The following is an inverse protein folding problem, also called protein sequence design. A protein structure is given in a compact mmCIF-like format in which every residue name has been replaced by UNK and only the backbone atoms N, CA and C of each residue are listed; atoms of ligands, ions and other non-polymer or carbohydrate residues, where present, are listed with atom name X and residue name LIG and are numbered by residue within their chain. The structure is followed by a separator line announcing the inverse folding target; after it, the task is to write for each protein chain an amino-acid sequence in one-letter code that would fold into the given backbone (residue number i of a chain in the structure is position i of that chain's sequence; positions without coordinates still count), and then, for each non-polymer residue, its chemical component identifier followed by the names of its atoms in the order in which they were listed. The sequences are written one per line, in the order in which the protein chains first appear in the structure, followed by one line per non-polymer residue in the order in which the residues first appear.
data_IF_623124077174
#
_entry.id   IF_623124077174
#
_cell.length_a   1.000
_cell.length_b   1.000
_cell.length_c   1.000
_cell.angle_alpha   90.00
_cell.angle_beta   90.00
_cell.angle_gamma   90.00
#
_symmetry.space_group_name_H-M   'P 1'
#
loop_
_entity.id
_entity.type
_entity.pdbx_description
1 polymer ?
#
# COMPACT_ATOMS: atom_id res chain seq x y z
N UNK A 1 7.32 4.24 1.76
CA UNK A 1 8.82 5.60 0.84
C UNK A 1 7.89 6.61 0.75
N UNK A 2 8.38 8.40 0.81
CA UNK A 2 7.61 9.21 0.59
C UNK A 2 9.04 10.28 -0.30
N UNK A 3 8.11 10.59 -1.71
CA UNK A 3 9.71 11.58 -2.04
C UNK A 3 8.96 12.49 -2.90
N UNK A 4 9.19 13.75 -3.04
CA UNK A 4 8.75 14.89 -3.83
C UNK A 4 9.56 15.31 -4.93
N UNK A 5 8.93 15.52 -6.36
CA UNK A 5 9.67 15.38 -7.46
C UNK A 5 9.81 17.18 -7.85
N UNK A 6 10.55 17.45 -7.91
CA UNK A 6 10.55 19.05 -8.35
C UNK A 6 11.36 19.08 -9.47
N UNK A 7 12.46 18.24 -9.68
CA UNK A 7 13.38 18.93 -10.84
C UNK A 7 13.75 17.61 -11.90
N UNK A 8 14.47 17.47 -13.46
CA UNK A 8 14.38 16.70 -13.85
C UNK A 8 14.95 16.05 -13.31
N UNK A 9 16.38 15.98 -12.30
CA UNK A 9 16.80 15.03 -11.69
C UNK A 9 15.99 14.00 -10.97
N UNK A 10 14.97 14.44 -10.41
CA UNK A 10 13.91 14.16 -9.45
C UNK A 10 13.12 13.17 -10.18
N UNK A 11 12.98 13.73 -11.55
CA UNK A 11 11.83 12.61 -12.59
C UNK A 11 12.94 11.49 -12.75
N UNK A 12 14.66 11.81 -13.40
CA UNK A 12 15.00 10.81 -14.19
C UNK A 12 15.17 9.60 -12.96
N UNK A 13 15.44 9.99 -11.33
CA UNK A 13 15.22 8.72 -10.17
C UNK A 13 14.08 8.44 -10.36
N UNK A 14 12.80 9.07 -10.18
CA UNK A 14 11.20 8.05 -10.33
C UNK A 14 11.57 7.24 -11.28
N UNK A 15 11.47 7.43 -12.10
CA UNK A 15 11.76 6.50 -13.60
C UNK A 15 12.74 5.59 -13.79
N UNK A 16 13.89 5.66 -12.90
CA UNK A 16 15.02 4.80 -12.18
C UNK A 16 14.57 3.97 -11.74
N UNK A 17 14.14 4.75 -10.89
CA UNK A 17 13.75 3.82 -9.03
C UNK A 17 12.32 3.08 -9.41
N UNK A 18 11.29 3.26 -10.12
CA UNK A 18 10.35 2.60 -10.59
C UNK A 18 10.16 1.39 -11.57
N UNK A 19 11.35 1.52 -12.12
CA UNK A 19 11.66 0.94 -13.61
C UNK A 19 10.82 1.36 -14.91
N UNK A 20 9.94 2.89 -14.47
CA UNK A 20 8.89 3.32 -15.27
C UNK A 20 7.26 2.38 -15.09
N UNK A 21 6.79 1.96 -14.11
CA UNK A 21 6.10 1.16 -13.82
C UNK A 21 6.15 -0.46 -14.85
N UNK A 22 7.00 -0.70 -15.38
CA UNK A 22 7.05 -1.59 -16.22
C UNK A 22 6.45 -2.80 -15.69
N UNK A 23 5.15 -3.13 -16.51
CA UNK A 23 5.04 -4.79 -16.59
C UNK A 23 3.72 -4.61 -15.45
N UNK A 24 3.32 -2.82 -14.72
CA UNK A 24 2.46 -3.10 -14.16
C UNK A 24 1.47 -2.11 -14.15
N UNK A 25 0.17 -1.94 -13.78
CA UNK A 25 -1.18 -1.75 -13.85
C UNK A 25 -1.41 -0.76 -12.81
N UNK A 26 -2.65 0.17 -12.85
CA UNK A 26 -2.95 1.28 -12.54
C UNK A 26 -3.94 0.11 -11.79
N UNK A 27 -4.32 1.00 -10.57
CA UNK A 27 -5.23 0.11 -9.69
C UNK A 27 -7.12 1.14 -9.05
N UNK A 28 -6.25 2.44 -9.48
CA UNK A 28 -7.28 3.39 -9.05
C UNK A 28 -6.34 5.05 -9.76
N UNK A 29 -7.73 5.73 -10.27
CA UNK A 29 -7.58 6.99 -10.71
C UNK A 29 -8.09 7.92 -10.10
N UNK A 30 -8.03 9.06 -8.64
CA UNK A 30 -9.58 9.64 -8.48
C UNK A 30 -8.67 11.16 -8.70
N UNK A 31 -9.63 11.65 -9.06
CA UNK A 31 -9.44 13.37 -9.52
C UNK A 31 -10.06 14.10 -8.70
N UNK A 32 -9.59 15.27 -7.79
CA UNK A 32 -9.85 16.13 -6.67
C UNK A 32 -9.72 17.85 -7.26
N UNK A 33 -10.78 17.98 -7.62
CA UNK A 33 -11.03 19.55 -7.85
C UNK A 33 -11.38 20.50 -6.92
N UNK A 34 -10.30 21.24 -6.37
CA UNK A 34 -10.55 22.21 -5.39
C UNK A 34 -11.21 23.09 -6.12
N UNK A 35 -12.10 24.31 -4.82
CA UNK A 35 -12.72 25.28 -5.50
C UNK A 35 -12.38 26.29 -4.34
N UNK A 36 -12.66 27.61 -4.61
CA UNK A 36 -13.10 28.64 -3.75
C UNK A 36 -14.09 29.36 -3.91
N UNK A 37 -14.61 30.04 -3.08
CA UNK A 37 -15.79 30.95 -3.30
C UNK A 37 -14.87 32.44 -3.04
N UNK A 38 -15.08 33.20 -4.62
CA UNK A 38 -14.92 34.35 -4.40
C UNK A 38 -16.11 35.48 -3.57
N UNK A 39 -15.81 35.87 -2.41
CA UNK A 39 -16.45 36.61 -1.65
C UNK A 39 -16.95 37.98 -2.05
N UNK A 40 -16.26 38.63 -3.19
CA UNK A 40 -16.67 39.74 -4.29
C UNK A 40 -18.09 39.37 -4.90
N UNK A 41 -18.09 38.50 -5.73
CA UNK A 41 -18.94 38.05 -6.72
C UNK A 41 -19.66 36.91 -6.07
N UNK A 42 -19.72 36.27 -5.33
CA UNK A 42 -20.34 35.50 -4.39
C UNK A 42 -20.25 34.43 -5.30
N UNK A 43 -19.08 33.83 -6.47
CA UNK A 43 -18.98 32.60 -7.47
C UNK A 43 -17.61 31.47 -6.93
N UNK A 44 -18.29 30.79 -7.39
CA UNK A 44 -17.17 29.31 -7.28
C UNK A 44 -16.26 29.86 -8.52
N UNK A 45 -14.47 29.74 -7.93
CA UNK A 45 -13.70 30.10 -9.22
C UNK A 45 -12.54 28.43 -8.73
N UNK A 46 -12.62 27.97 -9.65
CA UNK A 46 -11.34 27.04 -9.62
C UNK A 46 -10.08 27.36 -8.69
N UNK A 47 -9.67 26.88 -7.82
CA UNK A 47 -8.35 26.31 -6.90
C UNK A 47 -7.38 25.60 -7.02
N UNK A 48 -7.39 24.76 -7.98
CA UNK A 48 -6.86 23.74 -8.15
C UNK A 48 -7.24 22.30 -8.45
N UNK A 49 -6.64 21.29 -9.28
CA UNK A 49 -6.67 20.13 -9.65
C UNK A 49 -5.92 19.29 -8.94
N UNK A 50 -6.18 17.95 -8.38
CA UNK A 50 -5.38 17.36 -7.90
C UNK A 50 -5.73 16.08 -8.41
N UNK A 51 -4.82 15.34 -8.98
CA UNK A 51 -4.70 13.82 -9.50
C UNK A 51 -4.05 12.48 -8.95
N UNK A 52 -4.82 11.76 -8.43
CA UNK A 52 -3.76 10.72 -7.68
C UNK A 52 -4.12 8.89 -8.69
N UNK A 53 -2.78 8.96 -9.19
CA UNK A 53 -2.47 7.25 -10.20
C UNK A 53 -1.57 6.58 -8.54
N UNK A 54 -2.81 5.42 -8.39
CA UNK A 54 -2.61 3.98 -7.73
C UNK A 54 -1.91 3.29 -8.78
N UNK A 55 -0.65 2.56 -8.75
CA UNK A 55 -0.22 1.72 -9.31
C UNK A 55 0.45 0.72 -9.00
N UNK A 56 0.22 -0.36 -9.13
CA UNK A 56 0.73 -1.64 -8.80
C UNK A 56 1.69 -2.32 -9.91
N UNK A 57 2.85 -2.84 -9.54
CA UNK A 57 4.32 -2.87 -9.99
C UNK A 57 4.95 -4.12 -9.04
N UNK A 58 5.61 -4.38 -10.04
CA UNK A 58 7.62 -5.16 -9.83
C UNK A 58 8.53 -4.80 -10.30
N UNK A 59 9.67 -4.67 -9.15
CA UNK A 59 10.65 -4.46 -9.59
C UNK A 59 11.71 -5.31 -8.55
N UNK A 60 12.82 -5.70 -9.25
CA UNK A 60 13.99 -6.55 -8.42
C UNK A 60 13.18 -7.68 -7.41
N UNK A 61 12.41 -8.26 -7.85
CA UNK A 61 11.61 -9.65 -7.05
C UNK A 61 11.07 -8.24 -5.66
N UNK A 62 10.23 -8.00 -5.47
CA UNK A 62 9.52 -6.37 -5.17
C UNK A 62 8.26 -6.21 -5.54
N UNK A 63 7.31 -6.81 -4.83
CA UNK A 63 5.72 -6.21 -4.84
C UNK A 63 5.35 -4.67 -4.56
N UNK A 64 5.43 -4.27 -5.52
CA UNK A 64 5.21 -2.25 -4.99
C UNK A 64 4.11 -1.57 -5.14
N UNK A 65 3.38 -0.86 -4.50
CA UNK A 65 2.35 -0.02 -4.56
C UNK A 65 2.28 1.30 -4.63
N UNK A 66 2.38 2.17 -5.49
CA UNK A 66 3.24 3.57 -5.65
C UNK A 66 1.39 4.19 -5.24
N UNK A 67 1.77 5.26 -5.14
CA UNK A 67 0.20 6.25 -5.31
C UNK A 67 1.76 7.75 -6.06
N UNK A 68 0.88 7.68 -6.90
CA UNK A 68 1.46 9.67 -7.40
C UNK A 68 0.45 10.19 -7.56
N UNK A 69 0.92 11.45 -6.13
CA UNK A 69 -0.54 12.48 -6.45
C UNK A 69 0.18 13.94 -6.89
N UNK A 70 -0.30 14.21 -8.29
CA UNK A 70 0.08 15.29 -9.33
C UNK A 70 -0.79 16.26 -8.55
N UNK A 71 0.05 17.76 -8.48
CA UNK A 71 -0.76 18.85 -7.95
C UNK A 71 -0.85 20.01 -8.55
N UNK A 72 -1.60 20.68 -8.78
CA UNK A 72 -1.56 21.98 -9.78
C UNK A 72 -1.98 20.96 -11.05
N UNK A 73 -2.96 20.30 -11.29
CA UNK A 73 -3.30 19.51 -12.72
C UNK A 73 -3.71 20.91 -13.53
N UNK A 74 -2.97 20.75 -14.74
CA UNK A 74 -3.39 22.22 -15.78
C UNK A 74 -4.02 20.89 -16.61
N UNK A 75 -3.76 19.84 -17.06
CA UNK A 75 -4.27 19.12 -18.20
C UNK A 75 -4.02 17.65 -17.95
N UNK A 76 -5.49 17.33 -18.26
CA UNK A 76 -5.65 15.42 -17.72
C UNK A 76 -6.63 14.70 -18.51
N UNK A 77 -6.39 13.32 -18.91
CA UNK A 77 -7.43 12.63 -19.74
C UNK A 77 -7.61 11.85 -18.57
N UNK A 78 -8.50 11.06 -18.70
CA UNK A 78 -8.79 9.97 -18.51
C UNK A 78 -9.99 9.77 -19.53
N UNK A 79 -9.77 8.10 -20.09
CA UNK A 79 -11.21 8.00 -20.80
C UNK A 79 -11.94 6.65 -20.20
N UNK A 80 -12.84 6.86 -20.01
CA UNK A 80 -13.60 6.19 -18.72
C UNK A 80 -13.84 4.55 -19.75
N UNK A 81 -12.87 3.62 -19.34
CA UNK A 81 -13.26 2.03 -19.59
C UNK A 81 -14.11 1.78 -18.43
N UNK A 82 -15.57 1.52 -19.02
CA UNK A 82 -16.75 1.16 -18.05
C UNK A 82 -16.17 -0.07 -17.55
N UNK A 83 -16.15 0.09 -15.93
CA UNK A 83 -15.96 -1.65 -15.02
C UNK A 83 -14.21 -1.53 -14.67
N UNK A 84 -13.52 -1.50 -13.19
CA UNK A 84 -13.05 -2.55 -12.65
C UNK A 84 -11.23 -2.68 -13.33
N UNK A 85 -11.41 -2.35 -15.18
CA UNK A 85 -10.46 -3.07 -15.54
C UNK A 85 -9.19 -2.00 -15.92
N UNK A 86 -8.29 -1.97 -14.76
CA UNK A 86 -7.02 -0.71 -14.95
C UNK A 86 -6.52 -1.17 -16.23
N UNK A 87 -5.59 -0.15 -17.40
CA UNK A 87 -4.69 -0.38 -18.05
C UNK A 87 -3.80 -0.80 -17.36
N UNK A 88 -2.92 -1.83 -18.51
CA UNK A 88 -1.57 -3.11 -18.15
C UNK A 88 -0.56 -1.80 -18.60
N UNK A 89 0.25 -1.50 -17.62
CA UNK A 89 1.26 -0.67 -17.87
C UNK A 89 2.34 -0.92 -19.02
N UNK A 90 2.48 -0.87 -19.92
CA UNK A 90 3.89 -0.86 -20.59
C UNK A 90 5.05 -0.37 -19.98
N UNK A 91 5.27 0.83 -20.43
CA UNK A 91 6.49 1.80 -18.98
C UNK A 91 6.23 3.16 -20.03
N UNK A 92 5.71 3.82 -18.62
CA UNK A 92 5.39 5.10 -18.75
C UNK A 92 6.34 5.99 -19.63
N UNK A 93 5.82 7.26 -19.94
CA UNK A 93 6.52 8.17 -20.92
C UNK A 93 6.60 9.41 -19.47
N UNK A 94 7.88 9.99 -19.17
CA UNK A 94 7.16 11.21 -18.54
C UNK A 94 8.47 12.19 -18.69
N UNK A 95 7.66 13.29 -18.99
CA UNK A 95 9.32 14.81 -19.73
C UNK A 95 8.90 15.96 -18.53
N UNK A 96 9.82 16.88 -18.58
CA UNK A 96 9.40 18.16 -17.98
C UNK A 96 9.84 18.95 -18.78
N UNK A 97 8.88 19.79 -18.81
CA UNK A 97 8.92 21.15 -19.81
C UNK A 97 7.91 22.24 -19.32
N UNK A 98 8.96 23.71 -19.58
CA UNK A 98 8.75 24.49 -19.20
C UNK A 98 7.98 25.21 -17.37
N UNK A 99 8.92 23.81 -16.95
CA UNK A 99 8.21 23.53 -15.54
C UNK A 99 7.04 23.10 -14.93
N UNK A 100 6.88 22.49 -16.01
CA UNK A 100 5.64 21.10 -15.35
C UNK A 100 6.00 19.63 -16.08
N UNK A 101 5.57 18.96 -15.15
CA UNK A 101 5.84 17.52 -15.61
C UNK A 101 4.60 16.94 -16.27
N UNK A 102 4.91 16.22 -17.31
CA UNK A 102 3.80 15.63 -18.31
C UNK A 102 4.50 14.32 -17.87
N UNK A 103 2.90 13.22 -17.53
CA UNK A 103 3.07 12.07 -17.29
C UNK A 103 2.30 10.98 -18.19
N UNK A 104 2.61 9.97 -19.16
CA UNK A 104 1.14 9.37 -20.30
C UNK A 104 1.65 7.76 -19.35
N UNK A 105 0.55 7.48 -19.07
CA UNK A 105 0.82 5.87 -18.43
C UNK A 105 0.22 4.84 -19.28
N UNK A 106 -0.28 5.30 -20.48
CA UNK A 106 -0.94 4.46 -21.75
C UNK A 106 0.39 5.10 -23.11
N UNK A 107 0.51 4.33 -23.66
CA UNK A 107 1.01 4.79 -25.26
C UNK A 107 -0.24 5.32 -26.16
N UNK A 108 -1.03 5.06 -25.52
CA UNK A 108 -2.72 5.75 -26.37
C UNK A 108 -2.93 7.32 -26.62
N UNK A 109 -2.01 7.80 -24.94
CA UNK A 109 -2.79 9.14 -24.83
C UNK A 109 -4.18 9.04 -23.58
N UNK A 110 -4.32 7.79 -23.37
CA UNK A 110 -5.98 8.01 -23.28
C UNK A 110 -5.92 8.47 -21.70
N UNK A 111 -4.52 8.19 -20.72
CA UNK A 111 -4.70 8.48 -19.30
C UNK A 111 -3.17 9.14 -19.38
N UNK A 112 -3.58 11.08 -18.93
CA UNK A 112 -2.17 11.22 -18.81
C UNK A 112 -2.51 12.59 -18.01
N UNK A 113 -1.29 12.71 -17.25
CA UNK A 113 -1.32 14.04 -16.92
C UNK A 113 -0.37 15.03 -16.75
N UNK A 114 -0.66 16.19 -16.42
CA UNK A 114 0.43 17.67 -16.84
C UNK A 114 0.28 18.75 -14.97
N UNK A 115 1.35 18.67 -14.80
CA UNK A 115 1.23 19.02 -13.55
C UNK A 115 2.20 19.65 -13.24
N UNK A 116 2.12 20.92 -11.92
CA UNK A 116 3.65 21.32 -11.77
C UNK A 116 4.29 20.69 -10.36
N UNK A 117 3.92 20.12 -9.46
CA UNK A 117 4.49 19.18 -8.43
C UNK A 117 3.47 17.79 -8.32
N UNK A 118 4.45 16.82 -8.16
CA UNK A 118 4.51 15.79 -7.88
C UNK A 118 4.93 14.91 -6.67
N UNK A 119 4.13 13.95 -5.89
CA UNK A 119 4.67 13.08 -4.76
C UNK A 119 4.35 11.61 -5.32
N UNK A 120 5.65 11.24 -5.10
CA UNK A 120 5.43 9.75 -4.58
C UNK A 120 5.26 8.84 -3.33
N UNK A 121 4.45 8.15 -2.94
CA UNK A 121 3.91 7.42 -1.87
C UNK A 121 4.43 6.02 -2.49
N UNK A 122 4.67 4.96 -1.56
CA UNK A 122 4.93 3.54 -1.74
C UNK A 122 5.51 2.86 -1.02
N UNK A 123 4.75 1.43 -1.18
CA UNK A 123 4.93 0.64 -0.21
C UNK A 123 5.25 -0.61 -1.18
N UNK A 124 6.45 -0.80 -0.71
CA UNK A 124 7.04 -2.41 -1.73
C UNK A 124 7.56 -3.40 -0.59
N UNK A 125 7.05 -4.95 -0.55
CA UNK A 125 7.39 -6.16 -0.17
C UNK A 125 8.03 -7.11 -0.71
N UNK A 126 8.99 -8.05 -0.18
CA UNK A 126 9.71 -9.35 -1.17
C UNK A 126 8.15 -9.84 -1.96
N UNK A 127 8.36 -9.61 -2.85
CA UNK A 127 7.22 -10.83 -3.59
C UNK A 127 6.62 -12.36 -3.59
N UNK A 128 6.30 -12.78 -2.56
CA UNK A 128 5.64 -13.41 -2.20
C UNK A 128 5.01 -14.55 -3.40
N UNK A 129 5.22 -16.12 -3.65
CA UNK A 129 4.39 -16.50 -4.75
C UNK A 129 2.84 -16.44 -4.45
N UNK A 130 1.77 -15.88 -5.70
CA UNK A 130 0.88 -16.35 -4.94
C UNK A 130 0.63 -17.74 -4.16
N UNK A 131 0.79 -17.60 -2.85
CA UNK A 131 -0.02 -18.72 -2.73
C UNK A 131 -1.36 -19.39 -3.60
N UNK A 132 -1.34 -20.66 -3.97
CA UNK A 132 -2.03 -21.32 -5.05
C UNK A 132 -3.94 -21.01 -4.08
N UNK A 133 -3.67 -20.69 -3.11
CA UNK A 133 -5.32 -20.22 -2.11
C UNK A 133 -5.94 -18.87 -2.29
N UNK A 134 -7.12 -18.90 -2.70
CA UNK A 134 -7.90 -17.23 -2.11
C UNK A 134 -7.30 -16.90 -1.15
N UNK A 135 -6.47 -15.77 -1.60
CA UNK A 135 -6.28 -14.90 -0.21
C UNK A 135 -6.75 -14.20 -0.22
N UNK A 136 -7.78 -13.55 1.02
CA UNK A 136 -9.08 -12.98 1.89
C UNK A 136 -8.43 -11.63 2.15
N UNK A 137 -6.92 -11.70 2.75
CA UNK A 137 -6.63 -10.48 2.90
C UNK A 137 -4.94 -10.47 3.31
N UNK A 138 -4.27 -9.37 2.67
CA UNK A 138 -3.20 -8.66 2.80
C UNK A 138 -2.92 -7.24 3.40
N UNK A 139 -2.32 -7.19 4.33
CA UNK A 139 -1.84 -5.78 4.72
C UNK A 139 -0.34 -5.52 4.65
N UNK A 140 0.06 -4.44 4.34
CA UNK A 140 1.34 -4.67 4.58
C UNK A 140 2.03 -3.74 5.21
N UNK A 141 2.78 -3.36 6.22
CA UNK A 141 3.04 -2.73 7.23
C UNK A 141 4.97 -1.63 6.81
N UNK A 142 4.82 -0.67 6.85
CA UNK A 142 6.16 -0.15 6.57
C UNK A 142 6.84 0.96 7.35
N UNK A 143 7.67 0.75 8.23
CA UNK A 143 8.30 1.73 9.43
C UNK A 143 9.39 1.98 8.59
N UNK A 144 10.15 3.23 8.74
CA UNK A 144 11.24 3.65 9.38
C UNK A 144 12.19 4.09 10.26
N UNK A 145 11.18 2.99 11.27
CA UNK A 145 11.70 3.17 13.04
C UNK A 145 13.18 1.77 13.12
N UNK A 146 14.00 2.27 13.57
CA UNK A 146 15.28 1.61 13.54
C UNK A 146 15.18 0.10 14.60
N UNK A 147 14.23 -0.04 15.88
CA UNK A 147 13.65 -1.46 16.32
C UNK A 147 12.65 -1.77 15.28
N UNK A 148 12.64 -3.31 15.32
CA UNK A 148 11.46 -3.68 14.56
C UNK A 148 10.92 -4.90 15.22
N UNK A 149 9.53 -5.36 15.09
CA UNK A 149 8.12 -6.09 16.31
C UNK A 149 9.46 -7.73 15.99
N UNK A 150 9.53 -8.06 17.67
CA UNK A 150 10.12 -9.39 17.52
C UNK A 150 9.13 -10.42 17.54
N UNK A 151 8.63 -12.15 17.18
CA UNK A 151 7.96 -12.79 17.38
C UNK A 151 7.07 -12.75 19.04
N UNK A 152 8.56 -12.66 19.68
CA UNK A 152 8.49 -12.79 21.45
C UNK A 152 7.36 -11.54 21.80
N UNK A 153 7.61 -9.98 21.29
CA UNK A 153 6.47 -9.43 21.78
C UNK A 153 5.17 -9.74 21.29
N UNK A 154 5.28 -9.74 19.96
CA UNK A 154 3.92 -9.91 18.98
C UNK A 154 3.16 -11.01 20.07
N UNK A 155 3.86 -11.80 20.75
CA UNK A 155 2.82 -13.09 21.01
C UNK A 155 2.73 -12.10 23.03
N UNK A 156 3.76 -11.50 23.33
CA UNK A 156 3.25 -11.42 24.51
C UNK A 156 2.18 -9.76 24.29
N UNK A 157 2.27 -8.69 23.37
CA UNK A 157 1.25 -7.69 23.41
C UNK A 157 -0.28 -8.41 23.00
N UNK A 158 -0.51 -9.83 22.39
CA UNK A 158 -1.42 -9.97 21.94
C UNK A 158 -2.40 -11.34 23.27
N UNK A 159 -1.16 -11.62 24.33
CA UNK A 159 -1.90 -12.04 25.18
C UNK A 159 -2.41 -11.16 26.35
N UNK A 160 -1.05 -10.06 26.65
CA UNK A 160 -2.09 -8.98 27.30
C UNK A 160 -2.97 -8.45 26.77
N UNK A 161 -3.49 -7.84 25.34
CA UNK A 161 -4.78 -7.70 24.44
C UNK A 161 -5.85 -9.08 24.57
N UNK A 162 -5.78 -10.11 25.86
CA UNK A 162 -6.65 -10.99 25.68
C UNK A 162 -7.10 -11.76 24.70
N UNK A 163 -6.03 -12.08 23.69
CA UNK A 163 -6.30 -12.81 22.24
C UNK A 163 -4.87 -13.72 22.87
N UNK A 164 -4.67 -14.46 23.43
CA UNK A 164 -3.37 -15.36 23.55
C UNK A 164 -3.26 -16.46 21.53
N UNK A 165 -2.01 -16.47 21.21
CA UNK A 165 -1.74 -16.44 20.04
C UNK A 165 -0.57 -17.87 20.50
N UNK A 166 -0.51 -18.74 19.20
CA UNK A 166 0.58 -19.42 19.19
C UNK A 166 1.70 -19.18 18.15
N UNK A 167 3.21 -19.58 17.77
CA UNK A 167 3.45 -19.05 17.06
C UNK A 167 4.27 -20.53 16.12
N UNK A 168 3.99 -20.73 14.75
CA UNK A 168 4.07 -21.96 14.03
C UNK A 168 5.98 -21.28 12.96
N UNK A 169 6.54 -22.04 12.99
CA UNK A 169 7.70 -21.52 11.78
C UNK A 169 7.06 -22.18 10.86
N UNK A 170 7.32 -21.53 9.67
CA UNK A 170 7.29 -22.23 8.12
C UNK A 170 8.89 -22.65 8.27
N UNK A 171 8.90 -24.14 7.36
CA UNK A 171 9.88 -24.02 6.78
C UNK A 171 10.57 -23.32 5.47
N UNK A 172 11.51 -22.35 5.62
CA UNK A 172 12.06 -21.75 4.70
C UNK A 172 12.31 -22.47 3.67
N UNK A 173 11.68 -21.90 2.41
CA UNK A 173 12.37 -22.70 0.97
C UNK A 173 13.01 -22.14 0.29
N UNK A 174 13.55 -23.30 -0.10
CA UNK A 174 15.20 -22.63 -1.40
C UNK A 174 14.84 -21.19 -1.86
N UNK A 175 15.46 -20.18 -1.99
CA UNK A 175 14.97 -19.23 -2.66
C UNK A 175 13.86 -18.15 -1.80
N UNK A 176 14.02 -18.18 -0.27
CA UNK A 176 13.90 -16.97 0.14
C UNK A 176 14.32 -15.99 0.24
N UNK A 177 13.43 -14.33 -0.21
CA UNK A 177 14.39 -13.33 -0.68
C UNK A 177 15.29 -13.11 0.62
N UNK A 178 16.51 -12.15 0.37
CA UNK A 178 17.57 -12.02 1.72
C UNK A 178 17.16 -11.32 2.60
N UNK A 179 16.36 -10.08 2.41
CA UNK A 179 15.91 -9.48 3.64
C UNK A 179 14.74 -9.73 4.50
N UNK A 180 14.46 -11.00 4.35
CA UNK A 180 13.23 -11.62 5.44
C UNK A 180 14.20 -12.03 6.31
N UNK A 181 13.71 -11.71 7.77
CA UNK A 181 14.02 -11.68 8.96
C UNK A 181 13.62 -12.79 9.37
N UNK A 182 12.45 -12.78 9.74
CA UNK A 182 11.39 -14.26 9.92
C UNK A 182 9.73 -14.39 9.49
N UNK A 183 9.84 -15.59 9.53
CA UNK A 183 8.56 -15.84 8.85
C UNK A 183 7.35 -17.14 9.60
N UNK A 184 6.43 -17.07 9.46
CA UNK A 184 5.31 -18.10 10.04
C UNK A 184 4.08 -17.63 10.10
N UNK A 185 3.58 -18.47 10.77
CA UNK A 185 2.06 -18.56 10.92
C UNK A 185 1.69 -17.97 12.49
N UNK A 186 0.69 -17.49 12.31
CA UNK A 186 0.52 -16.46 13.88
C UNK A 186 -1.44 -17.56 13.90
N UNK A 187 -1.05 -18.35 15.01
CA UNK A 187 -2.36 -18.73 15.49
C UNK A 187 -3.14 -18.89 16.56
N UNK A 188 -4.36 -18.47 16.75
CA UNK A 188 -5.78 -18.48 17.93
C UNK A 188 -5.19 -19.61 18.73
N UNK A 189 -4.57 -19.45 20.03
CA UNK A 189 -4.41 -20.25 20.97
C UNK A 189 -5.67 -21.17 21.07
N UNK A 190 -6.66 -20.90 21.12
CA UNK A 190 -7.60 -21.76 21.21
C UNK A 190 -7.97 -22.94 19.69
N UNK A 191 -7.69 -22.57 18.56
CA UNK A 191 -7.63 -23.19 17.37
C UNK A 191 -6.13 -24.42 17.50
N UNK A 192 -5.36 -24.25 18.67
CA UNK A 192 -4.12 -25.31 19.07
C UNK A 192 -4.83 -26.64 18.66
N UNK A 193 -4.56 -27.50 18.10
CA UNK A 193 -5.07 -29.02 18.00
C UNK A 193 -5.90 -29.06 17.00
N UNK A 194 -6.58 -28.33 16.26
CA UNK A 194 -7.57 -28.48 14.76
C UNK A 194 -6.29 -28.70 13.75
N UNK A 195 -7.08 -29.69 13.06
CA UNK A 195 -6.16 -30.30 11.88
C UNK A 195 -6.35 -28.73 10.42
N UNK A 196 -5.33 -29.20 9.66
CA UNK A 196 -5.59 -28.19 8.64
C UNK A 196 -6.24 -26.79 8.84
N UNK A 197 -6.36 -26.33 10.33
CA UNK A 197 -6.47 -24.64 10.52
C UNK A 197 -5.30 -23.75 10.17
N UNK A 198 -5.43 -22.74 9.20
CA UNK A 198 -4.44 -21.76 8.55
C UNK A 198 -4.61 -20.69 9.35
N UNK A 199 -3.47 -20.02 10.32
CA UNK A 199 -3.50 -18.29 10.89
C UNK A 199 -3.04 -17.19 9.90
N UNK A 200 -2.58 -16.74 10.57
CA UNK A 200 -2.26 -15.22 9.95
C UNK A 200 -1.21 -15.51 9.99
N UNK A 201 -0.16 -15.56 8.33
CA UNK A 201 0.80 -15.81 7.75
C UNK A 201 1.35 -14.04 8.27
N UNK A 202 2.65 -14.16 8.81
CA UNK A 202 3.35 -12.64 9.48
C UNK A 202 4.77 -13.22 8.41
N UNK A 203 5.38 -12.24 7.68
CA UNK A 203 6.60 -12.46 7.51
C UNK A 203 7.06 -10.84 8.05
N UNK A 204 8.12 -10.53 8.71
CA UNK A 204 9.03 -9.43 8.72
C UNK A 204 10.49 -9.27 7.32
N UNK A 205 10.36 -8.09 7.27
CA UNK A 205 11.98 -7.66 6.24
C UNK A 205 12.46 -6.94 6.18
N UNK A 206 14.06 -7.01 6.13
CA UNK A 206 14.80 -5.73 6.41
C UNK A 206 13.92 -4.79 5.06
N UNK A 207 14.48 -3.65 5.46
CA UNK A 207 14.28 -2.15 4.65
C UNK A 207 14.55 -2.36 2.88
N UNK A 208 13.98 -2.35 1.96
CA UNK A 208 14.58 -1.70 0.90
C UNK A 208 15.78 -1.19 0.33
N UNK A 209 15.39 -0.06 0.89
CA UNK A 209 15.97 0.94 0.80
C UNK A 209 16.23 1.86 2.53
N UNK A 210 17.71 2.24 2.10
CA UNK A 210 17.54 3.09 3.57
C UNK A 210 17.24 2.06 5.33
N UNK A 211 16.99 2.84 6.13
CA UNK A 211 16.73 2.52 7.19
C UNK A 211 15.09 1.79 7.74
N UNK A 212 14.88 0.90 8.40
CA UNK A 212 13.12 0.58 8.87
C UNK A 212 13.09 -1.03 8.45
N UNK A 213 11.94 -1.29 8.52
CA UNK A 213 11.38 -2.59 8.50
C UNK A 213 10.10 -2.69 7.61
N UNK A 214 9.89 -4.06 7.02
CA UNK A 214 8.18 -4.10 6.54
C UNK A 214 8.31 -5.06 7.43
N UNK A 215 6.58 -5.27 7.14
CA UNK A 215 5.72 -6.57 7.76
C UNK A 215 4.49 -6.99 7.10
N UNK A 216 4.77 -8.39 6.77
CA UNK A 216 3.72 -8.43 5.75
C UNK A 216 2.16 -9.17 6.81
N UNK A 217 0.92 -8.84 6.42
CA UNK A 217 0.05 -10.07 7.52
C UNK A 217 -0.56 -10.54 6.02
N UNK A 218 -0.79 -11.64 6.47
CA UNK A 218 -1.82 -12.39 5.32
C UNK A 218 -3.06 -12.89 6.38
N UNK A 219 -4.12 -13.51 5.60
CA UNK A 219 -4.70 -14.43 5.95
C UNK A 219 -4.97 -15.17 4.70
N UNK A 220 -4.68 -16.54 4.92
CA UNK A 220 -4.73 -17.46 3.81
C UNK A 220 -6.29 -18.52 4.08
N UNK A 221 -6.76 -18.43 2.86
CA UNK A 221 -8.46 -19.67 2.72
C UNK A 221 -9.77 -18.19 3.54
N UNK A 222 -10.41 -19.06 3.66
CA UNK A 222 -11.46 -18.56 4.21
C UNK A 222 -11.40 -18.14 5.95
N UNK A 223 -11.70 -16.52 5.80
CA UNK A 223 -11.76 -15.64 7.08
C UNK A 223 -12.37 -16.06 7.76
N UNK A 224 -12.09 -16.72 9.30
CA UNK A 224 -12.84 -16.95 10.35
C UNK A 224 -13.06 -15.53 11.27
N UNK A 225 -13.63 -15.05 12.09
CA UNK A 225 -14.38 -13.79 12.88
C UNK A 225 -13.30 -13.69 13.91
N UNK A 226 -12.74 -15.06 13.93
CA UNK A 226 -11.20 -14.86 15.22
C UNK A 226 -9.95 -14.47 14.43
N UNK A 227 -9.86 -15.19 13.38
CA UNK A 227 -8.29 -14.64 12.32
C UNK A 227 -8.60 -13.53 12.28
N UNK A 228 -9.85 -12.94 11.73
CA UNK A 228 -9.65 -11.19 11.31
C UNK A 228 -9.65 -10.43 12.52
N UNK A 229 -10.05 -10.48 13.73
CA UNK A 229 -10.27 -10.00 14.72
C UNK A 229 -8.56 -10.60 15.29
N UNK A 230 -8.04 -11.02 15.19
CA UNK A 230 -6.17 -11.30 15.59
C UNK A 230 -5.54 -10.41 14.16
N UNK A 231 -6.18 -10.68 12.99
CA UNK A 231 -5.39 -9.40 12.17
C UNK A 231 -5.40 -7.84 12.42
N UNK A 232 -6.46 -7.38 12.97
CA UNK A 232 -7.12 -6.12 13.02
C UNK A 232 -6.54 -5.85 14.03
N UNK A 233 -6.44 -6.54 15.10
CA UNK A 233 -5.59 -6.20 16.29
C UNK A 233 -4.24 -6.50 16.39
N UNK A 234 -3.48 -7.13 16.23
CA UNK A 234 -1.57 -7.28 15.35
C UNK A 234 -1.58 -5.78 14.50
N UNK A 235 -2.52 -5.46 13.66
CA UNK A 235 -2.18 -4.16 13.12
C UNK A 235 -2.35 -2.94 14.32
N UNK A 236 -3.15 -2.92 14.76
CA UNK A 236 -3.55 -1.95 16.07
C UNK A 236 -2.42 -1.79 17.17
N UNK A 237 -1.20 -3.00 17.04
CA UNK A 237 -0.56 -2.79 18.11
C UNK A 237 1.05 -2.20 17.06
N UNK A 238 0.97 -2.60 15.93
CA UNK A 238 2.14 -2.45 14.90
C UNK A 238 1.98 -1.16 14.82
N UNK A 239 0.71 -0.27 14.07
CA UNK A 239 0.77 1.14 14.10
C UNK A 239 0.95 1.76 15.55
N UNK A 240 0.34 1.69 16.25
CA UNK A 240 0.27 2.08 17.63
C UNK A 240 1.94 2.08 18.31
N UNK A 241 2.70 1.33 17.82
CA UNK A 241 4.30 0.93 18.67
C UNK A 241 5.21 1.48 17.52
N UNK A 242 4.98 1.71 16.32
CA UNK A 242 5.76 1.90 15.26
C UNK A 242 4.97 2.71 14.37
N UNK A 243 5.92 3.95 14.46
CA UNK A 243 5.41 5.01 13.28
C UNK A 243 5.56 4.53 11.64
N UNK A 244 4.81 4.67 11.19
CA UNK A 244 4.57 4.03 9.20
C UNK A 244 3.80 4.27 8.68
N UNK A 245 3.44 3.49 7.58
CA UNK A 245 2.38 3.57 6.66
C UNK A 245 1.84 2.17 6.49
N UNK A 246 0.31 1.75 6.39
CA UNK A 246 0.02 0.54 6.24
C UNK A 246 -1.04 0.38 4.49
N UNK A 247 0.10 -0.36 3.72
CA UNK A 247 -1.21 -0.67 2.33
C UNK A 247 -2.51 -1.88 2.85
N UNK A 248 -3.28 -1.81 2.51
CA UNK A 248 -4.86 -1.93 2.73
C UNK A 248 -5.47 -2.31 1.77
N UNK A 249 -5.51 -3.36 0.49
CA UNK A 249 -5.75 -3.51 -0.53
C UNK A 249 -5.04 -2.46 -1.59
N UNK A 250 -5.45 -1.67 -1.70
CA UNK A 250 -5.05 -0.39 -3.06
C UNK A 250 -4.71 1.06 -1.95
N UNK A 251 -5.31 1.43 -0.67
CA UNK A 251 -5.28 2.24 0.12
C UNK A 251 -4.08 2.30 0.93
N UNK A 252 -3.05 3.42 0.46
CA UNK A 252 -2.00 3.58 1.46
C UNK A 252 -2.41 4.59 2.65
N UNK A 253 -2.28 3.67 4.04
CA UNK A 253 -3.08 4.24 5.20
C UNK A 253 -1.53 5.11 6.08
N UNK A 254 -1.76 6.29 5.89
CA UNK A 254 -0.42 6.84 7.01
C UNK A 254 -1.08 6.20 8.27
N UNK A 255 0.14 5.64 9.09
CA UNK A 255 -0.13 5.08 10.69
C UNK A 255 -0.78 6.05 12.27
N UNK A 256 -0.99 7.54 11.66
CA UNK A 256 -1.71 8.29 11.98
C UNK A 256 -3.23 8.23 11.82
N UNK A 257 -3.63 8.22 10.74
CA UNK A 257 -5.24 8.16 10.29
C UNK A 257 -5.32 6.84 10.34
N UNK A 258 -4.87 5.72 10.49
CA UNK A 258 -5.22 4.09 10.82
C UNK A 258 -6.56 3.64 11.22
N UNK A 259 -6.68 4.31 12.91
CA UNK A 259 -7.35 4.26 13.27
C UNK A 259 -8.73 4.81 13.26
N UNK A 260 -9.02 5.72 12.32
CA UNK A 260 -9.99 6.56 11.78
C UNK A 260 -10.35 6.07 10.07
N UNK A 261 -9.02 5.57 9.89
CA UNK A 261 -9.69 4.78 8.38
C UNK A 261 -10.54 3.25 8.95
N UNK A 262 -9.82 2.81 10.10
CA UNK A 262 -10.82 1.34 10.77
C UNK A 262 -12.23 1.90 10.82
N UNK A 263 -12.05 3.12 11.50
CA UNK A 263 -13.85 3.54 12.02
C UNK A 263 -14.81 3.50 10.61
N UNK A 264 -13.73 4.36 9.85
CA UNK A 264 -14.83 4.50 8.57
C UNK A 264 -15.22 3.25 7.75
N UNK A 265 -14.15 1.63 7.79
CA UNK A 265 -14.63 0.93 7.62
C UNK A 265 -15.71 0.03 8.07
N UNK A 266 -15.90 0.19 9.21
CA UNK A 266 -17.10 -0.78 9.90
C UNK A 266 -18.49 0.33 9.82
N UNK A 267 -18.08 1.49 9.41
CA UNK A 267 -19.50 2.53 9.62
C UNK A 267 -19.61 2.02 7.79
N UNK A 268 -19.03 1.27 6.95
CA UNK A 268 -19.41 0.67 5.52
C UNK A 268 -20.03 -0.65 5.94
N UNK A 269 -19.58 -1.39 6.59
CA UNK A 269 -19.99 -2.33 6.60
C UNK A 269 -21.59 -2.64 7.37
N UNK A 270 -21.81 -1.57 7.76
CA UNK A 270 -23.01 -1.29 8.72
C UNK A 270 -24.25 -0.88 8.03
N UNK A 271 -24.01 -0.56 7.10
CA UNK A 271 -24.75 -0.34 5.64
C UNK A 271 -25.32 -1.25 4.58
N UNK A 272 -24.54 -1.94 5.11
CA UNK A 272 -24.43 -3.53 4.03
C UNK A 272 -25.49 -4.84 4.66
N UNK A 273 -26.42 -4.35 6.07
CA UNK A 273 -26.81 -5.06 6.65
C UNK A 273 -28.05 -4.61 6.40
#
# INVERSE_FOLDING_TARGET
MKQLIKTIEDLRWLMGHTGGFRGGYVTDVQVSKRRLLDEASGREVPAGTTVTVVIRYRIREMACVAKLTMNSVTDFSMFEQEGADCSTLGVIQAELTDGKFRFWFDPQGELYAVCEEVQLEEVAAPSLEALSLEQVAQWIFQSTATDWPTVTWILAELDLAGVPCVWRTIVSSPGQHSAIQWEGELLPASMQGEMDVRGIHCMLYGPHEGSGFGMVLRVLGMQDRRTGQVLSLLADLIVQRFSGQCLVGNTIIPGGEWQHWKSMGRLRGADES
#
